data_IF_429493511990
#
_entry.id   IF_429493511990
#
_cell.length_a   1.000
_cell.length_b   1.000
_cell.length_c   1.000
_cell.angle_alpha   90.00
_cell.angle_beta   90.00
_cell.angle_gamma   90.00
#
_symmetry.space_group_name_H-M   'P 1'
#
loop_
_entity.id
_entity.type
_entity.pdbx_description
1 polymer ?
#
# COMPACT_ATOMS: atom_id res chain seq x y z
N UNK A 1 5.17 20.89 -14.78
CA UNK A 1 6.12 20.03 -14.30
C UNK A 1 4.74 20.24 -13.02
N UNK A 2 5.29 18.35 -12.85
CA UNK A 2 4.69 18.30 -11.35
C UNK A 2 5.83 18.11 -10.08
N UNK A 3 5.80 19.34 -9.21
CA UNK A 3 5.87 19.47 -8.03
C UNK A 3 5.90 18.20 -7.20
N UNK A 4 7.60 17.36 -7.16
CA UNK A 4 7.83 16.78 -5.95
C UNK A 4 8.10 17.45 -4.59
N UNK A 5 6.53 17.49 -3.83
CA UNK A 5 6.26 17.66 -2.98
C UNK A 5 7.47 17.06 -1.97
N UNK A 6 8.38 17.90 -1.60
CA UNK A 6 9.31 17.47 -0.66
C UNK A 6 8.36 17.14 0.65
N UNK A 7 9.01 15.39 1.36
CA UNK A 7 8.88 15.48 2.82
C UNK A 7 7.29 15.47 3.69
N UNK A 8 5.91 15.60 3.36
CA UNK A 8 5.35 15.24 4.20
C UNK A 8 5.93 14.26 5.32
N UNK A 9 6.11 14.75 6.48
CA UNK A 9 6.34 13.87 7.95
C UNK A 9 4.51 13.88 7.95
N UNK A 10 4.58 12.29 7.55
CA UNK A 10 3.57 11.21 8.13
C UNK A 10 3.74 10.38 9.65
N UNK A 11 2.67 11.48 10.54
CA UNK A 11 2.68 10.92 11.85
C UNK A 11 2.26 9.29 12.02
N UNK A 12 2.53 8.58 13.27
CA UNK A 12 2.21 7.39 13.53
C UNK A 12 0.71 7.07 13.38
N UNK A 13 -0.23 8.09 13.50
CA UNK A 13 -1.50 7.80 13.09
C UNK A 13 -1.73 8.08 11.60
N UNK A 14 -0.56 8.85 10.69
CA UNK A 14 -1.24 8.80 9.21
C UNK A 14 -0.77 7.32 8.71
N UNK A 15 0.38 6.65 8.94
CA UNK A 15 0.87 5.19 8.52
C UNK A 15 0.12 4.49 9.15
N UNK A 16 -0.51 4.39 10.69
CA UNK A 16 -1.46 3.15 10.37
C UNK A 16 -2.42 3.34 9.91
N UNK A 17 -2.94 4.45 10.03
CA UNK A 17 -4.44 4.68 8.63
C UNK A 17 -4.26 3.93 7.28
N UNK A 18 -2.42 4.43 7.03
CA UNK A 18 -2.73 3.95 5.50
C UNK A 18 -2.20 2.58 5.26
N UNK A 19 -1.44 2.18 6.04
CA UNK A 19 -1.93 0.24 6.34
C UNK A 19 -2.96 -0.17 6.44
N UNK A 20 -3.67 0.24 7.25
CA UNK A 20 -5.52 -0.09 7.37
C UNK A 20 -5.91 0.22 6.28
N UNK A 21 -5.95 0.87 5.52
CA UNK A 21 -6.63 1.34 4.64
C UNK A 21 -6.11 0.30 3.13
N UNK A 22 -5.19 -0.04 3.49
CA UNK A 22 -4.28 -0.84 2.26
C UNK A 22 -4.45 -2.23 2.90
N UNK A 23 -4.50 -2.74 4.02
CA UNK A 23 -4.83 -4.16 4.81
C UNK A 23 -6.47 -3.75 3.53
N UNK A 24 -7.58 -3.20 3.76
CA UNK A 24 -8.79 -3.23 3.73
C UNK A 24 -9.36 -3.39 1.78
N UNK A 25 -8.41 -2.75 1.42
CA UNK A 25 -8.50 -2.86 -0.20
C UNK A 25 -7.74 -3.76 -1.00
N UNK A 26 -6.48 -3.61 -0.28
CA UNK A 26 -5.40 -4.50 -0.82
C UNK A 26 -4.87 -4.07 -2.45
N UNK A 27 -4.83 -2.69 -2.27
CA UNK A 27 -5.04 -1.77 -3.90
C UNK A 27 -3.30 -2.43 -4.82
N UNK A 28 -4.02 -3.68 -5.87
CA UNK A 28 -3.15 -4.07 -6.87
C UNK A 28 -2.24 -3.08 -8.00
N UNK A 29 -4.04 -2.20 -8.76
CA UNK A 29 -3.66 -1.42 -9.50
C UNK A 29 -3.51 -0.12 -9.05
N UNK A 30 -3.31 1.08 -10.47
CA UNK A 30 -3.48 2.35 -10.00
C UNK A 30 -4.54 3.15 -9.42
N UNK A 31 -5.76 2.43 -10.38
CA UNK A 31 -7.16 2.88 -9.86
C UNK A 31 -7.54 1.85 -8.27
N UNK A 32 -6.64 1.33 -7.69
CA UNK A 32 -7.80 0.87 -6.57
C UNK A 32 -6.37 2.14 -5.59
N UNK A 33 -5.14 2.34 -5.62
CA UNK A 33 -4.74 3.43 -5.15
C UNK A 33 -5.39 4.58 -5.53
N UNK A 34 -6.04 5.06 -6.22
CA UNK A 34 -6.55 6.04 -6.24
C UNK A 34 -7.72 6.08 -5.87
N UNK A 35 -8.21 5.12 -5.55
CA UNK A 35 -10.05 4.83 -4.57
C UNK A 35 -9.38 5.01 -3.20
N UNK A 36 -8.37 4.56 -2.75
CA UNK A 36 -7.37 4.55 -1.24
C UNK A 36 -7.65 5.80 -1.41
N UNK A 37 -6.87 6.56 -2.13
CA UNK A 37 -6.53 8.06 -1.63
C UNK A 37 -7.53 8.94 -1.65
N UNK A 38 -8.60 8.74 -2.35
CA UNK A 38 -10.15 9.42 -2.00
C UNK A 38 -10.57 8.80 -0.77
N UNK A 39 -10.42 7.47 0.01
CA UNK A 39 -10.82 7.15 0.71
C UNK A 39 -10.18 7.92 2.61
N UNK A 40 -9.12 8.15 1.53
CA UNK A 40 -7.78 8.77 3.15
C UNK A 40 -7.36 9.49 3.11
N UNK A 41 -8.23 10.79 2.07
CA UNK A 41 -9.06 12.36 2.50
C UNK A 41 -9.75 12.86 2.66
N UNK A 42 -10.68 11.76 1.83
CA UNK A 42 -12.31 12.17 2.46
C UNK A 42 -12.73 12.19 4.01
N UNK A 43 -11.83 11.55 4.82
CA UNK A 43 -11.98 11.28 6.10
C UNK A 43 -10.81 12.06 7.15
N UNK A 44 -9.98 13.30 6.17
CA UNK A 44 -8.88 13.71 6.50
C UNK A 44 -9.14 14.76 7.78
N UNK A 45 -8.62 14.92 8.86
CA UNK A 45 -8.73 16.29 9.74
C UNK A 45 -8.75 17.91 9.40
N UNK A 46 -9.82 18.50 9.52
CA UNK A 46 -9.86 19.30 8.99
C UNK A 46 -8.93 20.14 8.82
N UNK A 47 -8.41 21.08 7.86
CA UNK A 47 -7.10 21.55 7.54
C UNK A 47 -5.84 21.08 7.04
N UNK A 48 -5.92 19.55 7.16
CA UNK A 48 -4.86 18.72 6.85
C UNK A 48 -4.81 18.40 5.31
N UNK A 49 -3.53 19.06 4.75
CA UNK A 49 -3.40 19.20 2.87
C UNK A 49 -3.93 17.55 2.56
N UNK A 50 -4.38 16.95 1.53
CA UNK A 50 -4.40 16.62 0.39
C UNK A 50 -3.09 15.56 -0.11
N UNK A 51 -3.25 14.56 -0.15
CA UNK A 51 -2.20 13.38 -0.46
C UNK A 51 -2.69 12.88 -1.47
N UNK A 52 -1.91 13.00 -2.35
CA UNK A 52 -1.65 12.02 -3.44
C UNK A 52 -1.64 10.17 -3.32
N UNK A 53 -2.43 9.65 -4.52
CA UNK A 53 -2.12 7.86 -4.25
C UNK A 53 -0.56 7.71 -4.47
N UNK A 54 0.25 8.38 -5.35
CA UNK A 54 1.40 8.37 -5.29
C UNK A 54 2.43 8.49 -4.42
N UNK A 55 2.13 9.36 -3.33
CA UNK A 55 2.37 9.97 -2.08
C UNK A 55 2.58 8.75 -1.21
N UNK A 56 1.33 8.51 -1.19
CA UNK A 56 0.69 7.09 -0.33
C UNK A 56 1.16 5.82 -0.78
N UNK A 57 1.51 5.65 -1.64
CA UNK A 57 1.92 4.38 -2.32
C UNK A 57 3.43 4.02 -2.56
N UNK A 58 3.93 5.16 -2.41
CA UNK A 58 5.28 5.81 -2.05
C UNK A 58 6.09 5.96 -0.57
N UNK A 59 4.42 6.03 0.15
CA UNK A 59 5.23 6.02 1.84
C UNK A 59 4.86 4.22 1.93
N UNK A 60 4.09 3.75 1.89
CA UNK A 60 3.44 2.58 1.91
C UNK A 60 4.87 1.52 1.32
N UNK A 61 5.53 1.88 0.03
CA UNK A 61 6.91 1.23 -0.44
C UNK A 61 7.72 1.33 0.78
N UNK A 62 8.17 2.60 1.15
CA UNK A 62 9.40 2.61 2.02
C UNK A 62 9.29 1.71 3.24
N UNK A 63 8.18 1.79 3.56
CA UNK A 63 7.54 0.94 5.13
C UNK A 63 7.91 -0.39 4.71
N UNK A 64 7.59 -0.93 4.24
CA UNK A 64 7.78 -2.75 4.03
C UNK A 64 9.00 -3.05 2.90
N UNK A 65 9.43 -2.01 2.32
CA UNK A 65 11.57 -1.84 2.16
C UNK A 65 12.14 -1.51 2.53
N UNK A 66 11.80 -1.15 3.91
CA UNK A 66 12.91 -0.68 5.09
C UNK A 66 13.22 -2.20 5.69
N UNK A 67 13.84 -2.59 4.89
CA UNK A 67 14.47 -4.04 5.50
C UNK A 67 15.61 -3.94 7.09
N UNK A 68 15.37 -4.83 7.82
CA UNK A 68 16.03 -4.66 9.48
C UNK A 68 17.25 -4.01 9.17
N UNK A 69 17.50 -2.98 10.05
CA UNK A 69 18.85 -2.55 9.90
C UNK A 69 19.14 -4.03 10.63
N UNK A 70 20.50 -4.85 10.10
CA UNK A 70 20.97 -5.92 10.16
C UNK A 70 21.42 -5.79 11.74
N UNK A 71 21.05 -6.33 13.34
CA UNK A 71 21.49 -5.67 14.28
C UNK A 71 20.24 -5.45 15.22
N UNK A 72 19.01 -5.11 14.51
CA UNK A 72 17.92 -4.82 15.47
C UNK A 72 16.99 -5.82 15.95
N UNK A 73 16.79 -6.67 17.23
CA UNK A 73 16.24 -7.70 17.41
C UNK A 73 14.83 -7.73 18.04
N UNK A 74 14.37 -6.46 17.52
CA UNK A 74 13.30 -6.16 17.51
C UNK A 74 12.12 -5.10 16.18
N UNK A 75 11.38 -5.85 15.51
CA UNK A 75 10.93 -5.05 14.16
C UNK A 75 9.74 -4.04 15.11
N UNK A 76 9.71 -2.91 14.72
CA UNK A 76 8.73 -1.93 15.04
C UNK A 76 7.45 -2.32 14.26
N UNK A 77 6.20 -2.39 15.09
CA UNK A 77 5.20 -3.01 14.90
C UNK A 77 4.09 -2.26 13.62
N UNK A 78 4.85 -1.00 13.40
CA UNK A 78 4.35 -0.69 12.13
C UNK A 78 5.37 -1.08 10.95
N UNK A 79 6.41 -1.43 10.87
CA UNK A 79 7.21 -2.12 9.87
C UNK A 79 6.39 -3.45 9.45
N UNK A 80 6.50 -4.37 10.42
CA UNK A 80 5.99 -5.76 11.02
C UNK A 80 4.52 -5.83 10.13
N UNK A 81 3.16 -4.56 10.37
CA UNK A 81 2.11 -4.21 9.57
C UNK A 81 2.08 -4.23 8.56
N UNK A 82 3.13 -3.47 7.59
CA UNK A 82 3.57 -3.26 6.21
C UNK A 82 3.80 -4.54 5.84
N UNK A 83 4.87 -5.96 6.28
CA UNK A 83 4.99 -6.53 5.77
C UNK A 83 4.09 -7.79 5.70
N UNK A 84 3.24 -7.35 6.54
CA UNK A 84 1.90 -8.45 6.56
C UNK A 84 0.89 -8.23 5.80
N UNK A 85 0.61 -6.94 5.09
CA UNK A 85 -0.17 -6.14 4.52
C UNK A 85 0.12 -6.21 2.84
N UNK A 86 1.59 -6.27 2.85
CA UNK A 86 2.03 -6.06 1.33
C UNK A 86 2.32 -8.19 1.29
N UNK A 87 2.07 -9.22 2.18
CA UNK A 87 2.19 -10.32 1.92
C UNK A 87 0.82 -10.67 1.49
N UNK A 88 -0.69 -9.84 1.93
CA UNK A 88 -2.03 -10.31 1.90
C UNK A 88 -2.14 -9.92 0.34
N UNK A 89 -1.34 -8.46 0.02
CA UNK A 89 -1.41 -8.06 -1.43
C UNK A 89 -0.98 -8.77 -2.68
N UNK A 90 0.52 -9.55 -1.98
CA UNK A 90 0.60 -10.80 -2.83
C UNK A 90 -0.14 -11.97 -3.02
N UNK A 91 -0.73 -12.73 -1.81
CA UNK A 91 -1.66 -13.95 -1.53
C UNK A 91 -2.52 -13.23 -2.75
N UNK A 92 -3.31 -12.16 -2.44
CA UNK A 92 -4.44 -11.48 -3.74
C UNK A 92 -4.11 -11.41 -4.74
N UNK A 93 -2.99 -11.20 -5.18
CA UNK A 93 -2.17 -11.46 -6.55
C UNK A 93 -2.01 -12.84 -7.24
N UNK A 94 -1.96 -13.59 -6.51
CA UNK A 94 -1.09 -14.75 -6.90
C UNK A 94 -2.65 -15.52 -7.16
N UNK A 95 -3.76 -15.38 -6.37
CA UNK A 95 -4.92 -16.31 -6.81
C UNK A 95 -5.89 -15.38 -7.59
N UNK A 96 -5.51 -13.93 -8.27
CA UNK A 96 -5.96 -13.57 -9.59
C UNK A 96 -5.41 -14.11 -10.76
N UNK A 97 -4.07 -14.30 -10.96
CA UNK A 97 -3.20 -15.41 -11.87
C UNK A 97 -3.67 -16.66 -11.60
N UNK A 98 -4.16 -17.51 -11.36
CA UNK A 98 -4.54 -18.65 -11.31
C UNK A 98 -6.18 -19.22 -11.47
N UNK A 99 -6.67 -18.01 -12.39
CA UNK A 99 -7.82 -17.95 -12.88
C UNK A 99 -8.23 -17.89 -14.31
N UNK A 100 -7.05 -17.90 -14.95
CA UNK A 100 -7.21 -17.26 -16.46
C UNK A 100 -6.49 -18.80 -17.07
N UNK A 101 -6.40 -20.01 -16.96
CA UNK A 101 -6.06 -20.88 -17.61
C UNK A 101 -7.27 -22.31 -17.57
N UNK A 102 -8.33 -21.62 -17.63
CA UNK A 102 -9.31 -22.28 -18.29
C UNK A 102 -9.80 -22.14 -19.47
N UNK A 103 -9.86 -23.14 -20.59
CA UNK A 103 -10.25 -23.35 -21.89
C UNK A 103 -9.43 -22.56 -22.92
N UNK A 104 -8.58 -23.33 -23.87
CA UNK A 104 -8.99 -23.99 -24.97
C UNK A 104 -8.22 -25.05 -25.60
N UNK A 105 -8.70 -26.18 -25.42
CA UNK A 105 -8.61 -27.85 -25.91
C UNK A 105 -9.01 -27.09 -27.88
N UNK A 106 -7.84 -27.38 -28.45
CA UNK A 106 -8.35 -28.76 -28.98
C UNK A 106 -6.71 -28.85 -30.52
N UNK A 107 -6.23 -29.59 -30.84
CA UNK A 107 -5.67 -29.86 -31.83
C UNK A 107 -5.77 -29.71 -32.67
N UNK A 108 -5.43 -29.75 -34.21
CA UNK A 108 -5.89 -30.07 -35.33
C UNK A 108 -4.23 -30.76 -35.95
#
# INVERSE_FOLDING_TARGET
MPKHSETTNYSTADVDRLLTLVEKMLPLGRDEWERLAMTYNANRPRGSPERDFESLRRKFKVLHSTRKPAGVQEIPPLIKKAMEVKRAIDDKANVVEMDDEADNDQPD
#
